data_IF_435985537315
#
_entry.id   IF_435985537315
#
_cell.length_a   1.000
_cell.length_b   1.000
_cell.length_c   1.000
_cell.angle_alpha   90.00
_cell.angle_beta   90.00
_cell.angle_gamma   90.00
#
_symmetry.space_group_name_H-M   'P 1'
#
loop_
_entity.id
_entity.type
_entity.pdbx_description
1 polymer ?
#
# COMPACT_ATOMS: atom_id res chain seq x y z
N UNK A 1 15.49 -5.93 -0.69
CA UNK A 1 14.32 -6.34 0.34
C UNK A 1 13.95 -8.15 -0.01
N UNK A 2 13.32 -8.30 0.95
CA UNK A 2 12.59 -9.99 0.57
C UNK A 2 11.50 -10.07 -0.37
N UNK A 3 11.64 -11.33 -0.79
CA UNK A 3 10.57 -11.64 -1.70
C UNK A 3 9.14 -11.55 -0.68
N UNK A 4 7.89 -10.64 -1.25
CA UNK A 4 6.66 -10.35 -0.29
C UNK A 4 6.17 -9.34 -0.55
N UNK A 5 4.89 -9.57 -0.26
CA UNK A 5 3.72 -8.22 -0.26
C UNK A 5 4.19 -7.27 0.68
N UNK A 6 4.25 -5.86 0.18
CA UNK A 6 4.19 -4.70 1.57
C UNK A 6 3.67 -3.95 1.25
N UNK A 7 2.55 -3.71 1.87
CA UNK A 7 1.69 -2.56 2.04
C UNK A 7 2.26 -1.14 2.68
N UNK A 8 2.39 -0.22 1.58
CA UNK A 8 2.64 0.91 2.21
C UNK A 8 1.90 2.26 2.12
N UNK A 9 1.75 2.56 3.37
CA UNK A 9 0.38 3.90 3.82
C UNK A 9 1.44 5.24 2.87
N UNK A 10 0.31 5.91 2.32
CA UNK A 10 1.01 7.51 1.56
C UNK A 10 0.26 8.00 2.17
N UNK A 11 0.77 9.51 1.87
CA UNK A 11 0.16 10.62 2.18
C UNK A 11 -1.68 10.95 2.56
N UNK A 12 -2.44 11.44 2.98
CA UNK A 12 -3.68 11.76 3.49
C UNK A 12 -3.71 13.25 2.75
N UNK A 13 -2.75 14.09 2.17
CA UNK A 13 -2.96 15.65 1.91
C UNK A 13 -1.44 16.43 2.28
N UNK A 14 -0.28 15.94 2.95
CA UNK A 14 0.63 16.64 3.40
C UNK A 14 1.81 15.59 3.25
N UNK A 15 2.84 16.12 2.11
CA UNK A 15 3.42 15.52 1.83
C UNK A 15 4.56 14.83 2.87
N UNK A 16 5.07 15.54 3.68
CA UNK A 16 5.96 15.31 4.96
C UNK A 16 5.10 14.08 5.63
N UNK A 17 4.07 13.41 5.53
CA UNK A 17 3.13 12.74 6.03
C UNK A 17 3.99 11.12 5.91
N UNK A 18 4.82 11.58 4.43
CA UNK A 18 5.02 9.69 3.83
C UNK A 18 6.71 9.78 5.48
N UNK A 19 6.36 8.53 5.49
CA UNK A 19 7.40 8.01 5.84
C UNK A 19 8.82 7.57 5.53
N UNK A 20 10.19 7.25 6.12
CA UNK A 20 10.92 7.01 5.91
C UNK A 20 11.08 5.64 5.55
N UNK A 21 10.59 4.62 6.09
CA UNK A 21 10.53 3.52 5.91
C UNK A 21 9.62 3.28 4.61
N UNK A 22 8.42 3.83 4.36
CA UNK A 22 7.76 3.93 3.44
C UNK A 22 8.32 4.06 1.38
N UNK A 23 9.20 5.36 1.81
CA UNK A 23 10.08 5.89 0.68
C UNK A 23 11.24 4.78 0.17
N UNK A 24 11.61 4.17 1.49
CA UNK A 24 13.05 3.05 1.32
C UNK A 24 12.23 1.86 0.65
N UNK A 25 10.77 1.58 1.50
CA UNK A 25 10.23 0.79 0.75
C UNK A 25 9.47 0.07 -0.81
N UNK A 26 8.99 1.74 -1.11
CA UNK A 26 8.85 1.92 -2.69
C UNK A 26 10.14 1.97 -3.44
N UNK A 27 11.20 2.36 -2.76
CA UNK A 27 12.61 2.63 -4.07
C UNK A 27 13.20 0.86 -3.67
N UNK A 28 13.04 0.50 -2.97
CA UNK A 28 13.82 -0.90 -2.80
C UNK A 28 12.91 -1.97 -3.24
N UNK A 29 11.38 -2.06 -3.87
CA UNK A 29 10.70 -2.93 -4.37
C UNK A 29 10.67 -3.02 -5.79
N UNK A 30 10.70 -4.42 -6.08
CA UNK A 30 10.59 -5.08 -7.34
C UNK A 30 9.75 -4.00 -8.16
N UNK A 31 8.80 -3.77 -7.97
CA UNK A 31 7.40 -3.07 -8.53
C UNK A 31 6.57 -2.57 -7.78
N UNK A 32 5.91 -1.30 -7.84
CA UNK A 32 4.59 -0.87 -7.13
C UNK A 32 3.48 -0.95 -7.55
N UNK A 33 2.73 -1.29 -7.20
CA UNK A 33 1.29 -1.62 -7.49
C UNK A 33 0.27 -0.40 -7.02
N UNK A 34 -0.40 0.21 -7.34
CA UNK A 34 -1.41 1.24 -7.23
C UNK A 34 -2.47 1.48 -7.81
N UNK A 35 -3.23 1.74 -7.55
CA UNK A 35 -4.82 2.11 -7.25
C UNK A 35 -5.04 3.03 -8.39
N UNK A 36 -4.58 4.43 -8.57
CA UNK A 36 -4.42 5.07 -9.58
C UNK A 36 -2.75 5.62 -9.52
N UNK A 37 -2.28 4.92 -10.87
CA UNK A 37 -0.61 5.24 -11.09
C UNK A 37 -0.49 7.27 -11.40
N UNK A 38 -1.52 7.56 -11.77
CA UNK A 38 -1.20 9.09 -12.20
C UNK A 38 -1.03 9.78 -10.94
N UNK A 39 -1.31 9.42 -9.66
CA UNK A 39 -1.42 9.82 -8.57
C UNK A 39 -0.30 9.81 -7.86
N UNK A 40 -0.32 8.24 -8.00
CA UNK A 40 0.79 8.17 -7.48
C UNK A 40 2.45 8.09 -8.24
N UNK A 41 2.18 8.37 -9.14
CA UNK A 41 3.40 8.72 -10.40
C UNK A 41 3.88 10.42 -9.91
N UNK A 42 2.81 11.36 -9.01
CA UNK A 42 3.50 12.73 -8.51
C UNK A 42 4.36 12.28 -7.30
N UNK A 43 3.44 11.30 -6.58
CA UNK A 43 4.15 10.80 -5.15
C UNK A 43 5.75 10.16 -5.55
N UNK A 44 5.88 9.41 -6.34
CA UNK A 44 6.92 8.91 -6.71
C UNK A 44 8.19 9.84 -7.26
N UNK A 45 7.75 10.77 -8.05
CA UNK A 45 8.34 11.99 -8.34
C UNK A 45 8.89 13.20 -7.44
N UNK A 46 8.18 13.38 -6.95
CA UNK A 46 8.03 14.25 -5.57
C UNK A 46 9.96 13.73 -4.53
N UNK A 47 9.67 12.06 -4.62
CA UNK A 47 10.44 11.74 -3.74
C UNK A 47 11.69 11.13 -4.26
N UNK A 48 11.50 11.20 -5.53
CA UNK A 48 12.83 10.56 -6.50
C UNK A 48 12.67 9.10 -7.07
N UNK A 49 12.13 8.67 -6.46
CA UNK A 49 11.80 6.81 -6.56
C UNK A 49 11.43 6.72 -8.39
N UNK A 50 11.67 5.96 -8.63
CA UNK A 50 11.90 5.61 -10.19
C UNK A 50 11.28 3.75 -10.47
N UNK A 51 11.24 3.42 -9.40
CA UNK A 51 10.01 1.45 -9.53
C UNK A 51 9.05 1.75 -10.38
N UNK A 52 9.79 0.78 -11.05
CA UNK A 52 7.83 0.75 -12.07
C UNK A 52 6.78 0.20 -11.45
N UNK A 53 5.72 0.97 -11.77
CA UNK A 53 4.16 1.07 -11.14
C UNK A 53 3.38 0.89 -11.93
N UNK A 54 2.48 -0.37 -11.51
CA UNK A 54 1.12 -0.47 -12.36
C UNK A 54 0.18 -0.15 -11.45
N UNK A 55 -1.62 -0.58 -12.49
CA UNK A 55 -2.49 -0.24 -12.12
C UNK A 55 -2.95 -1.44 -11.39
N UNK A 56 -3.85 -1.77 -10.58
CA UNK A 56 -4.57 -2.26 -9.29
C UNK A 56 -5.47 -1.87 -8.64
N UNK A 57 -6.90 -1.58 -9.32
CA UNK A 57 -7.96 -0.93 -9.02
C UNK A 57 -9.29 -2.06 -9.10
N UNK A 58 -10.30 -1.98 -8.09
CA UNK A 58 -11.55 -3.29 -7.92
C UNK A 58 -11.58 -4.16 -9.09
N UNK A 59 -11.32 -3.62 -10.41
CA UNK A 59 -12.44 -4.25 -10.97
C UNK A 59 -11.02 -5.07 -11.97
N UNK A 60 -9.67 -4.81 -11.88
CA UNK A 60 -8.84 -5.65 -12.21
C UNK A 60 -7.91 -6.44 -10.99
N UNK A 61 -8.25 -6.00 -9.88
CA UNK A 61 -7.71 -6.62 -8.50
C UNK A 61 -7.45 -8.21 -8.82
N UNK A 62 -8.56 -8.83 -8.89
CA UNK A 62 -9.13 -10.41 -9.12
C UNK A 62 -8.06 -11.17 -10.39
N UNK A 63 -7.91 -10.59 -11.44
CA UNK A 63 -6.99 -10.85 -12.51
C UNK A 63 -5.53 -10.69 -12.44
N UNK A 64 -4.75 -9.94 -11.68
CA UNK A 64 -3.14 -9.29 -11.02
C UNK A 64 -3.25 -10.39 -9.59
N UNK A 65 -4.17 -10.67 -8.82
CA UNK A 65 -3.74 -11.44 -8.06
C UNK A 65 -3.09 -12.64 -8.29
N UNK A 66 -2.66 -13.71 -9.22
CA UNK A 66 -2.21 -14.65 -9.77
C UNK A 66 -0.71 -14.11 -10.31
N UNK A 67 -0.75 -13.06 -11.10
CA UNK A 67 0.16 -12.76 -11.26
C UNK A 67 1.65 -12.36 -10.35
N UNK A 68 0.53 -11.01 -9.55
CA UNK A 68 1.37 -10.90 -8.29
C UNK A 68 2.07 -11.84 -7.28
N UNK A 69 1.18 -12.65 -7.18
CA UNK A 69 1.96 -14.30 -6.45
C UNK A 69 3.08 -15.31 -7.08
N UNK A 70 3.11 -15.07 -8.17
CA UNK A 70 4.15 -15.72 -9.42
C UNK A 70 5.27 -15.01 -9.55
N UNK A 71 5.07 -13.45 -8.84
CA UNK A 71 6.38 -12.67 -9.02
C UNK A 71 6.65 -12.36 -8.06
N UNK A 72 6.28 -12.90 -6.91
CA UNK A 72 6.51 -12.94 -5.59
C UNK A 72 7.42 -14.10 -5.55
N UNK A 73 6.91 -15.40 -5.86
CA UNK A 73 7.52 -16.63 -5.96
C UNK A 73 8.68 -16.64 -6.50
N UNK A 74 8.53 -15.69 -7.10
CA UNK A 74 10.36 -15.56 -8.21
C UNK A 74 11.18 -14.97 -7.86
N UNK A 75 11.07 -14.18 -6.50
CA UNK A 75 12.11 -13.81 -5.82
C UNK A 75 11.28 -12.01 -5.53
N UNK A 76 10.86 -11.43 -6.03
CA UNK A 76 10.28 -10.48 -5.96
C UNK A 76 9.42 -9.76 -4.92
N UNK A 77 9.65 -8.10 -4.50
CA UNK A 77 9.25 -7.50 -3.42
C UNK A 77 8.16 -6.74 -4.03
N UNK A 78 7.40 -7.07 -3.79
CA UNK A 78 5.94 -5.75 -4.30
C UNK A 78 5.29 -4.89 -3.62
N UNK A 79 5.45 -3.70 -3.74
CA UNK A 79 4.97 -2.79 -2.72
C UNK A 79 3.38 -2.58 -3.40
N UNK A 80 2.71 -2.37 -2.53
CA UNK A 80 0.89 -2.08 -2.61
C UNK A 80 0.53 -0.78 -2.11
N UNK A 81 0.20 0.41 -3.08
CA UNK A 81 -0.02 2.08 -1.99
C UNK A 81 -1.70 2.38 -2.89
N UNK A 82 -2.40 2.85 -2.28
CA UNK A 82 -3.59 3.00 -2.69
C UNK A 82 -3.30 4.52 -2.90
N UNK A 83 -4.41 6.03 -3.43
CA UNK A 83 -4.08 7.05 -3.79
C UNK A 83 -3.44 7.80 -2.31
N UNK A 84 -4.13 7.61 -1.25
CA UNK A 84 -3.87 7.94 0.01
C UNK A 84 -3.93 7.50 1.29
N UNK A 85 -2.92 7.41 2.22
CA UNK A 85 -3.45 6.69 3.46
C UNK A 85 -3.41 4.88 3.05
N UNK A 86 -3.93 4.20 4.22
CA UNK A 86 -3.08 2.68 4.45
C UNK A 86 -4.25 2.13 3.27
N UNK A 87 -3.54 1.13 2.87
CA UNK A 87 -4.02 0.27 1.77
C UNK A 87 -5.11 -0.79 2.43
N UNK A 88 -6.12 -1.29 1.39
CA UNK A 88 -6.78 -2.53 1.86
C UNK A 88 -7.77 -1.81 3.10
N UNK A 89 -8.04 -0.57 3.13
CA UNK A 89 -9.41 -0.26 4.09
C UNK A 89 -11.23 0.18 3.83
N UNK A 90 -10.46 1.44 3.02
CA UNK A 90 -11.45 1.54 2.23
C UNK A 90 -11.44 1.59 0.62
N UNK A 91 -10.26 1.30 -0.04
CA UNK A 91 -9.49 1.10 -0.91
C UNK A 91 -8.93 -0.01 -1.77
N UNK A 92 -8.86 -0.49 -2.48
CA UNK A 92 -8.52 -1.57 -3.27
C UNK A 92 -7.26 -2.23 -2.36
N UNK A 93 -7.21 -3.72 -2.96
CA UNK A 93 -6.00 -4.34 -2.13
C UNK A 93 -6.48 -6.12 -1.24
N UNK A 94 -7.41 -5.78 -0.55
CA UNK A 94 -7.71 -6.72 -0.22
C UNK A 94 -7.68 -8.08 -0.31
N UNK A 95 -8.44 -8.30 -1.92
CA UNK A 95 -8.43 -9.46 -3.09
C UNK A 95 -6.87 -10.03 -2.65
N UNK A 96 -5.78 -8.89 -3.21
CA UNK A 96 -4.54 -9.36 -3.35
C UNK A 96 -3.94 -9.34 -2.00
N UNK A 97 -4.17 -9.47 -0.67
CA UNK A 97 -3.82 -9.84 0.00
C UNK A 97 -4.28 -11.43 1.15
N UNK A 98 -5.47 -11.33 0.76
CA UNK A 98 -6.20 -12.72 0.91
C UNK A 98 -5.37 -13.80 -0.33
N UNK A 99 -5.20 -13.11 -1.38
CA UNK A 99 -4.56 -14.15 -1.87
C UNK A 99 -3.18 -14.42 -1.68
N UNK A 100 -2.47 -13.64 -1.18
CA UNK A 100 -1.00 -13.67 -0.95
C UNK A 100 -1.29 -14.34 0.20
N UNK A 101 -2.12 -14.34 1.41
CA UNK A 101 -2.26 -15.10 2.37
C UNK A 101 -2.61 -16.58 2.20
N UNK A 102 -3.67 -16.99 1.23
CA UNK A 102 -3.81 -18.38 0.83
C UNK A 102 -2.82 -19.12 0.08
N UNK A 103 -1.90 -18.22 -0.38
CA UNK A 103 -0.19 -19.03 -1.27
C UNK A 103 0.71 -19.42 -0.26
N UNK A 104 0.65 -18.85 0.98
CA UNK A 104 1.84 -19.02 2.16
C UNK A 104 2.54 -17.93 1.78
N UNK A 105 3.01 -17.19 0.95
CA UNK A 105 3.49 -15.67 0.61
C UNK A 105 3.68 -14.54 2.31
N UNK A 106 4.79 -13.80 1.66
CA UNK A 106 5.43 -13.27 2.73
C UNK A 106 4.62 -11.76 2.02
N UNK A 107 3.64 -11.47 3.49
CA UNK A 107 3.24 -10.19 3.21
C UNK A 107 3.51 -9.33 4.68
N UNK A 108 4.07 -8.26 4.55
CA UNK A 108 4.07 -7.27 5.88
C UNK A 108 3.85 -5.63 5.15
N UNK A 109 4.08 -4.84 6.56
CA UNK A 109 3.64 -3.12 6.17
C UNK A 109 4.95 -2.34 6.35
N UNK A 110 4.89 -0.99 5.67
CA UNK A 110 5.68 0.49 6.13
C UNK A 110 4.10 0.79 6.46
N UNK A 111 3.60 1.02 7.65
CA UNK A 111 2.47 1.69 8.28
C UNK A 111 2.67 3.33 7.62
N UNK A 112 1.85 3.88 7.60
CA UNK A 112 1.22 5.26 7.44
C UNK A 112 0.74 5.75 8.27
N UNK A 113 0.11 7.03 7.95
CA UNK A 113 -0.88 8.31 8.02
C UNK A 113 -2.50 7.26 7.68
N UNK A 114 -3.27 7.47 8.15
CA UNK A 114 -4.75 6.83 8.39
C UNK A 114 -5.66 7.79 9.04
N UNK A 115 -6.61 8.43 7.62
CA UNK A 115 -7.72 9.95 8.16
C UNK A 115 -8.43 9.57 9.36
N UNK A 116 -9.04 8.34 9.45
CA UNK A 116 -9.80 7.83 10.48
C UNK A 116 -8.70 7.42 11.65
N UNK A 117 -7.72 7.44 12.41
CA UNK A 117 -7.67 7.25 13.17
C UNK A 117 -6.58 8.23 13.78
N UNK A 118 -6.76 9.45 12.93
CA UNK A 118 -5.79 10.89 12.77
C UNK A 118 -7.01 11.92 12.94
N UNK A 119 -8.55 11.84 12.91
CA UNK A 119 -9.58 12.49 13.16
C UNK A 119 -10.23 12.41 14.57
N UNK A 120 -10.17 10.55 14.77
CA UNK A 120 -10.23 10.19 16.16
C UNK A 120 -9.68 10.86 17.35
N UNK A 121 -7.79 10.49 17.40
CA UNK A 121 -7.16 11.41 18.47
C UNK A 121 -7.54 12.89 18.48
N UNK A 122 -7.59 13.48 17.30
CA UNK A 122 -7.70 14.83 17.13
C UNK A 122 -9.31 15.42 17.96
N UNK A 123 -10.59 14.48 17.86
CA UNK A 123 -11.61 14.45 18.56
C UNK A 123 -11.82 14.83 19.89
N UNK A 124 -10.82 14.15 20.30
CA UNK A 124 -11.00 14.31 22.69
C UNK A 124 -12.00 12.89 22.37
N UNK A 125 -12.10 12.31 21.35
CA UNK A 125 -12.89 10.72 22.31
C UNK A 125 -12.08 9.94 23.05
N UNK A 126 -12.88 9.93 24.68
CA UNK A 126 -12.22 9.11 25.51
C UNK A 126 -12.82 7.70 25.53
N UNK A 127 -13.44 6.84 24.81
CA UNK A 127 -14.04 5.37 24.40
C UNK A 127 -12.81 4.48 24.23
N UNK A 128 -12.44 3.30 24.91
CA UNK A 128 -12.16 2.48 24.85
C UNK A 128 -11.49 1.48 23.06
N UNK A 129 -12.31 2.15 22.03
CA UNK A 129 -12.58 1.40 20.74
C UNK A 129 -13.75 2.47 19.72
N UNK A 130 -13.67 2.34 18.43
CA UNK A 130 -14.11 2.51 17.10
C UNK A 130 -14.44 1.98 16.79
N UNK A 131 -16.15 1.75 16.11
CA UNK A 131 -16.02 1.09 14.87
C UNK A 131 -15.77 1.89 13.23
N UNK A 132 -15.12 1.20 12.71
CA UNK A 132 -15.23 2.25 11.30
C UNK A 132 -15.67 1.07 9.96
N UNK A 133 -16.86 1.44 9.77
CA UNK A 133 -17.67 1.08 8.68
C UNK A 133 -17.42 1.52 7.06
#
# INVERSE_FOLDING_TARGET
MDAGLYLVGTPIGHLGDMTARGIETLNGASLIVAEDTRTTRNLLNHFGIKTHCISCHKFNEAQRCNELIDRIRNGEAIALVTDSGMPCISDPGSRVVAACRAANVMITSAPGPTAVTTALALSGFGGHGFLFA
#
